data_IF_402205962518
#
_entry.id   IF_402205962518
#
_cell.length_a   1.000
_cell.length_b   1.000
_cell.length_c   1.000
_cell.angle_alpha   90.00
_cell.angle_beta   90.00
_cell.angle_gamma   90.00
#
_symmetry.space_group_name_H-M   'P 1'
#
loop_
_entity.id
_entity.type
_entity.pdbx_description
1 polymer ?
#
# COMPACT_ATOMS: atom_id res chain seq x y z
N UNK A 1 14.57 3.88 -8.87
CA UNK A 1 13.12 3.96 -8.36
C UNK A 1 13.01 5.08 -7.00
N UNK A 2 11.79 5.34 -6.41
CA UNK A 2 11.52 6.10 -6.07
C UNK A 2 12.38 6.29 -4.16
N UNK A 3 12.48 5.08 -3.49
CA UNK A 3 13.27 4.10 -2.93
C UNK A 3 14.39 3.24 -2.88
N UNK A 4 15.33 3.65 -1.93
CA UNK A 4 16.50 1.95 -1.67
C UNK A 4 15.85 0.75 -1.59
N UNK A 5 16.63 0.08 -1.96
CA UNK A 5 16.03 -1.38 -1.50
C UNK A 5 15.29 -1.44 -0.35
N UNK A 6 14.05 -1.51 0.17
CA UNK A 6 13.74 -2.12 1.65
C UNK A 6 13.95 -3.69 1.68
N UNK A 7 14.13 -3.99 3.11
CA UNK A 7 14.22 -5.42 3.14
C UNK A 7 12.50 -6.25 3.24
N UNK A 8 12.31 -6.87 2.17
CA UNK A 8 11.52 -7.74 2.04
C UNK A 8 10.39 -8.43 3.61
N UNK A 9 11.85 -8.49 4.49
CA UNK A 9 11.00 -9.21 5.60
C UNK A 9 10.62 -8.12 6.55
N UNK A 10 11.14 -7.01 5.97
CA UNK A 10 9.82 -6.00 7.11
C UNK A 10 8.21 -5.85 6.53
N UNK A 11 7.66 -6.19 5.56
CA UNK A 11 6.63 -6.23 5.34
C UNK A 11 6.16 -7.26 5.75
N UNK A 12 6.88 -8.71 5.59
CA UNK A 12 6.46 -10.21 5.96
C UNK A 12 5.54 -9.62 7.21
N UNK A 13 6.98 -8.88 8.49
CA UNK A 13 6.19 -8.56 10.06
C UNK A 13 5.35 -7.85 10.31
N UNK A 14 5.07 -7.02 9.11
CA UNK A 14 3.80 -6.06 9.09
C UNK A 14 2.84 -6.59 9.01
N UNK A 15 2.72 -7.42 8.10
CA UNK A 15 1.05 -8.30 7.29
C UNK A 15 1.44 -9.61 8.67
N UNK A 16 2.18 -9.87 9.37
CA UNK A 16 1.69 -10.66 10.83
C UNK A 16 1.44 -10.11 12.20
N UNK A 17 2.06 -8.50 11.87
CA UNK A 17 1.17 -7.67 13.14
C UNK A 17 -0.18 -7.58 12.88
N UNK A 18 -0.82 -7.39 11.44
CA UNK A 18 -1.79 -7.13 11.30
C UNK A 18 -2.51 -8.34 11.15
N UNK A 19 -2.11 -9.50 10.88
CA UNK A 19 -3.31 -11.12 10.96
C UNK A 19 -2.81 -11.08 12.76
N UNK A 20 -2.43 -10.77 13.58
CA UNK A 20 -2.58 -11.10 15.51
C UNK A 20 -3.68 -9.90 15.60
N UNK A 21 -3.99 -8.84 15.10
CA UNK A 21 -5.26 -8.12 15.62
C UNK A 21 -6.51 -8.36 14.95
N UNK A 22 -6.49 -9.39 14.12
CA UNK A 22 -7.60 -9.97 12.69
C UNK A 22 -8.28 -10.42 13.94
N UNK A 23 -9.93 -10.97 14.17
CA UNK A 23 -10.36 -11.99 14.45
C UNK A 23 -10.40 -13.44 13.47
N UNK A 24 -10.28 -14.63 14.45
CA UNK A 24 -10.55 -15.65 13.33
C UNK A 24 -11.57 -15.64 12.09
N UNK A 25 -10.89 -16.34 11.08
CA UNK A 25 -11.82 -16.16 10.41
C UNK A 25 -12.27 -14.85 9.39
N UNK A 26 -11.51 -13.84 9.50
CA UNK A 26 -11.74 -12.66 9.26
C UNK A 26 -10.32 -12.27 7.59
N UNK A 27 -11.12 -11.27 6.96
CA UNK A 27 -10.34 -10.98 5.41
C UNK A 27 -10.24 -9.82 5.25
N UNK A 28 -9.00 -9.29 5.35
CA UNK A 28 -9.05 -7.66 5.26
C UNK A 28 -8.26 -7.20 3.71
N UNK A 29 -8.79 -6.48 3.25
CA UNK A 29 -8.65 -6.23 1.90
C UNK A 29 -7.98 -4.96 2.14
N UNK A 30 -6.80 -4.55 1.55
CA UNK A 30 -6.26 -3.36 1.08
C UNK A 30 -6.16 -2.70 -0.15
N UNK A 31 -6.83 -1.30 -0.68
CA UNK A 31 -7.02 -1.37 -1.95
C UNK A 31 -5.41 -0.07 -2.09
N UNK A 32 -4.78 0.15 -3.84
CA UNK A 32 -4.41 1.44 -3.54
C UNK A 32 -4.78 2.49 -3.72
N UNK A 33 -4.11 3.18 -3.84
CA UNK A 33 -4.73 4.41 -4.28
C UNK A 33 -5.14 4.87 -6.01
N UNK A 34 -6.15 5.71 -6.17
CA UNK A 34 -6.00 6.20 -7.47
C UNK A 34 -5.49 7.77 -7.65
N UNK A 35 -5.42 7.68 -8.65
CA UNK A 35 -4.68 8.53 -9.55
C UNK A 35 -5.62 9.89 -9.45
N UNK A 36 -5.03 11.10 -8.24
CA UNK A 36 -6.08 12.58 -8.22
C UNK A 36 -6.27 13.00 -9.54
N UNK A 37 -7.21 13.58 -9.60
CA UNK A 37 -7.15 14.46 -10.91
C UNK A 37 -7.16 16.13 -10.35
N UNK A 38 -7.05 16.66 -11.59
CA UNK A 38 -6.26 17.99 -11.69
C UNK A 38 -7.33 18.90 -12.21
N UNK A 39 -7.13 18.53 -13.56
CA UNK A 39 -8.54 19.49 -14.44
C UNK A 39 -8.56 18.42 -15.51
N UNK A 40 -9.64 18.66 -16.54
CA UNK A 40 -10.31 17.91 -17.79
C UNK A 40 -9.08 16.94 -17.82
N UNK A 41 -7.99 16.60 -18.84
CA UNK A 41 -7.00 15.21 -18.84
C UNK A 41 -6.15 15.09 -17.83
N UNK A 42 -5.91 16.01 -17.25
CA UNK A 42 -4.66 16.57 -16.48
C UNK A 42 -5.26 15.69 -15.10
N UNK A 43 -3.82 14.66 -14.43
CA UNK A 43 -3.81 14.43 -13.04
C UNK A 43 -2.91 15.05 -12.94
N UNK A 44 -2.88 14.80 -11.00
CA UNK A 44 -2.15 15.18 -10.47
C UNK A 44 -0.71 14.08 -10.26
N UNK A 45 0.36 13.89 -9.49
CA UNK A 45 1.38 12.75 -8.89
C UNK A 45 0.52 11.93 -8.64
N UNK A 46 1.08 10.68 -8.33
CA UNK A 46 0.80 9.77 -7.95
C UNK A 46 0.90 9.30 -6.68
N UNK A 47 0.20 9.32 -5.47
CA UNK A 47 0.91 9.25 -4.16
C UNK A 47 -0.25 7.71 -3.73
N UNK A 48 0.52 6.71 -3.56
CA UNK A 48 0.06 5.69 -2.69
C UNK A 48 -0.53 5.72 -1.41
N UNK A 49 -1.41 5.03 -1.23
CA UNK A 49 -2.00 4.85 0.17
C UNK A 49 -1.04 3.99 1.20
N UNK A 50 -0.63 4.91 2.77
CA UNK A 50 0.33 4.63 3.30
C UNK A 50 0.44 3.43 3.80
N UNK A 51 -0.80 2.70 3.71
CA UNK A 51 -1.11 1.57 4.46
C UNK A 51 -1.07 -0.01 3.31
N UNK A 52 -1.17 0.67 2.36
CA UNK A 52 -0.87 -0.30 1.69
C UNK A 52 0.63 -0.61 1.05
N UNK A 53 1.12 0.44 1.63
CA UNK A 53 2.73 0.75 0.91
C UNK A 53 3.28 -0.25 2.38
N UNK A 54 3.24 0.23 3.65
CA UNK A 54 3.60 -0.12 4.73
C UNK A 54 3.82 -1.75 4.79
N UNK A 55 2.75 -2.71 4.06
CA UNK A 55 2.38 -3.68 4.02
C UNK A 55 2.80 -4.35 3.09
N UNK A 56 2.85 -4.18 2.03
CA UNK A 56 3.84 -4.49 1.00
C UNK A 56 4.79 -3.94 -0.03
N UNK A 57 4.87 -3.09 0.02
CA UNK A 57 6.19 -2.50 -0.48
C UNK A 57 5.91 -1.45 -1.89
N UNK A 58 4.22 -1.49 -2.49
CA UNK A 58 4.01 -1.60 -3.27
C UNK A 58 3.67 0.00 -3.98
N UNK A 59 4.51 0.55 -4.63
CA UNK A 59 4.14 2.09 -5.04
C UNK A 59 3.54 2.09 -6.45
N UNK A 60 3.03 1.19 -6.74
CA UNK A 60 2.14 1.69 -8.32
C UNK A 60 0.85 1.46 -7.82
N UNK A 61 0.04 1.86 -9.55
CA UNK A 61 -1.45 2.52 -9.37
C UNK A 61 -2.23 0.95 -9.40
N UNK A 62 -2.09 0.04 -9.98
CA UNK A 62 -2.65 -1.33 -10.20
C UNK A 62 -1.42 -2.59 -9.87
#
# INVERSE_FOLDING_TARGET
MKYDLIDPALFVENRRRLAAELKPGSLAVIHSADIPWRCADGSMRFIQNSDLFYLTGVDQEE
#
